data_IF_233218958102
#
_entry.id   IF_233218958102
#
_cell.length_a   1.000
_cell.length_b   1.000
_cell.length_c   1.000
_cell.angle_alpha   90.00
_cell.angle_beta   90.00
_cell.angle_gamma   90.00
#
_symmetry.space_group_name_H-M   'P 1'
#
loop_
_entity.id
_entity.type
_entity.pdbx_description
1 polymer ?
#
# COMPACT_ATOMS: atom_id res chain seq x y z
N UNK A 1 -8.49 6.93 19.57
CA UNK A 1 -8.62 6.69 17.97
C UNK A 1 -7.97 6.79 17.60
N UNK A 2 -8.81 5.83 16.28
CA UNK A 2 -7.69 5.45 15.09
C UNK A 2 -7.90 6.73 14.10
N UNK A 3 -6.22 7.10 13.86
CA UNK A 3 -6.59 8.48 13.29
C UNK A 3 -5.72 8.06 11.83
N UNK A 4 -5.79 8.78 10.79
CA UNK A 4 -5.18 8.86 9.79
C UNK A 4 -3.52 8.41 9.59
N UNK A 5 -2.56 9.11 10.65
CA UNK A 5 -1.79 8.74 11.03
C UNK A 5 -1.13 6.99 10.87
N UNK A 6 -2.20 5.83 12.08
CA UNK A 6 -2.16 4.71 12.33
C UNK A 6 -2.27 3.82 10.35
N UNK A 7 -3.11 4.14 9.60
CA UNK A 7 -3.02 4.07 7.94
C UNK A 7 -2.26 4.19 7.45
N UNK A 8 -1.09 5.50 7.00
CA UNK A 8 0.14 5.84 7.22
C UNK A 8 1.20 4.68 7.29
N UNK A 9 0.91 4.47 8.78
CA UNK A 9 2.13 3.47 8.97
C UNK A 9 2.03 2.41 8.71
N UNK A 10 0.81 2.07 8.44
CA UNK A 10 0.64 0.69 7.51
C UNK A 10 0.45 0.34 6.28
N UNK A 11 0.69 1.24 6.00
CA UNK A 11 0.67 1.82 3.90
C UNK A 11 1.87 1.74 3.93
N UNK A 12 2.89 2.56 4.15
CA UNK A 12 4.19 2.71 4.59
C UNK A 12 4.77 1.22 4.99
N UNK A 13 4.70 0.38 5.91
CA UNK A 13 5.26 -0.77 6.02
C UNK A 13 5.06 -1.91 4.88
N UNK A 14 3.24 -1.97 4.53
CA UNK A 14 3.02 -2.80 3.60
C UNK A 14 3.98 -2.58 2.15
N UNK A 15 4.41 -1.34 2.46
CA UNK A 15 4.99 -0.70 0.69
C UNK A 15 6.52 -1.16 0.69
N UNK A 16 7.28 -0.53 2.11
CA UNK A 16 8.47 -1.57 2.56
C UNK A 16 9.07 -2.74 2.37
N UNK A 17 7.76 -3.69 2.74
CA UNK A 17 7.81 -4.99 2.46
C UNK A 17 7.72 -5.64 1.16
N UNK A 18 7.21 -5.33 0.18
CA UNK A 18 7.14 -4.86 -0.67
C UNK A 18 8.26 -5.10 -1.81
N UNK A 19 8.74 -3.97 -1.54
CA UNK A 19 9.76 -3.38 -2.13
C UNK A 19 11.43 -4.47 -1.69
N UNK A 20 11.40 -4.70 -0.14
CA UNK A 20 12.02 -6.00 -0.02
C UNK A 20 12.34 -6.91 -0.63
N UNK A 21 10.78 -7.52 -0.84
CA UNK A 21 10.39 -8.95 -1.10
C UNK A 21 11.21 -9.10 -2.76
N UNK A 22 11.17 -7.78 -3.37
CA UNK A 22 11.78 -7.32 -4.83
C UNK A 22 13.01 -7.85 -4.95
N UNK A 23 14.07 -7.07 -3.91
CA UNK A 23 15.18 -6.89 -3.64
C UNK A 23 15.64 -8.23 -3.21
N UNK A 24 15.12 -8.83 -2.19
CA UNK A 24 15.54 -10.36 -1.44
C UNK A 24 15.53 -11.62 -2.61
N UNK A 25 14.13 -11.48 -3.62
CA UNK A 25 13.66 -12.82 -4.06
C UNK A 25 13.68 -12.46 -5.91
N UNK A 26 15.07 -11.61 -6.58
CA UNK A 26 15.12 -11.45 -7.68
C UNK A 26 15.26 -12.60 -8.46
N UNK A 27 15.26 -13.82 -8.04
CA UNK A 27 15.57 -15.16 -8.87
C UNK A 27 13.46 -15.64 -9.27
N UNK A 28 13.01 -15.34 -7.91
CA UNK A 28 11.57 -16.08 -7.96
C UNK A 28 10.54 -14.90 -8.49
N UNK A 29 10.25 -14.53 -10.17
CA UNK A 29 9.19 -13.90 -10.59
C UNK A 29 7.79 -14.13 -9.98
N UNK A 30 7.47 -15.30 -9.77
CA UNK A 30 6.02 -15.40 -8.54
C UNK A 30 5.90 -14.36 -7.40
N UNK A 31 7.61 -14.08 -7.09
CA UNK A 31 7.78 -13.59 -5.46
C UNK A 31 7.63 -11.86 -5.75
N UNK A 32 8.29 -11.89 -6.82
CA UNK A 32 8.11 -10.20 -7.28
C UNK A 32 6.88 -9.62 -7.51
N UNK A 33 6.01 -10.85 -8.22
CA UNK A 33 4.19 -10.24 -8.76
C UNK A 33 3.69 -10.32 -7.57
N UNK A 34 3.96 -10.99 -6.66
CA UNK A 34 3.10 -10.55 -5.13
C UNK A 34 3.74 -9.61 -4.31
N UNK A 35 5.18 -9.36 -4.83
CA UNK A 35 5.45 -8.38 -3.75
C UNK A 35 5.30 -6.94 -4.50
N UNK A 36 4.99 -6.89 -5.93
CA UNK A 36 3.86 -5.62 -6.58
C UNK A 36 2.95 -5.69 -6.47
N UNK A 37 1.93 -6.57 -6.50
CA UNK A 37 0.37 -6.69 -5.48
C UNK A 37 0.30 -5.99 -4.48
N UNK A 38 1.34 -6.06 -3.18
CA UNK A 38 1.63 -6.16 -2.26
C UNK A 38 1.56 -4.44 -2.09
N UNK A 39 3.14 -3.74 -2.83
CA UNK A 39 2.95 -2.61 -3.29
C UNK A 39 1.67 -1.74 -3.79
N UNK A 40 0.50 -2.38 -4.51
CA UNK A 40 0.04 -2.16 -5.17
C UNK A 40 -1.50 -1.64 -4.36
N UNK A 41 -1.45 -2.86 -3.09
CA UNK A 41 -2.73 -3.10 -2.02
C UNK A 41 -2.54 -1.88 -1.68
N UNK A 42 -0.54 -1.17 -0.80
CA UNK A 42 -0.01 -0.48 -0.15
C UNK A 42 -0.57 0.86 -0.49
N UNK A 43 -0.04 1.32 -2.12
CA UNK A 43 -1.02 2.58 -2.53
C UNK A 43 -2.07 2.73 -2.00
N UNK A 44 -3.45 1.72 -2.25
CA UNK A 44 -4.30 1.59 -2.63
C UNK A 44 -4.95 2.08 -0.85
N UNK A 45 -4.62 1.70 -0.03
CA UNK A 45 -4.49 1.70 1.41
C UNK A 45 -4.62 3.10 1.60
N UNK A 46 -3.85 3.84 1.09
CA UNK A 46 -3.62 5.14 1.27
C UNK A 46 -4.11 6.23 0.46
N UNK A 47 -4.45 5.81 -0.59
CA UNK A 47 -5.83 6.33 -1.25
C UNK A 47 -6.94 6.29 -0.48
N UNK A 48 -7.32 5.45 -0.11
CA UNK A 48 -8.71 5.16 0.62
C UNK A 48 -8.81 6.05 2.08
N UNK A 49 -7.57 6.06 2.82
CA UNK A 49 -7.39 6.47 4.07
C UNK A 49 -7.63 8.13 3.77
N UNK A 50 -7.03 8.69 2.81
CA UNK A 50 -6.58 9.92 2.36
C UNK A 50 -8.29 10.55 1.48
N UNK A 51 -9.27 9.76 1.14
CA UNK A 51 -10.37 9.84 0.82
C UNK A 51 -11.34 9.46 1.83
N UNK A 52 -11.10 9.06 2.51
CA UNK A 52 -11.75 8.93 4.13
C UNK A 52 -11.51 10.63 4.95
N UNK A 53 -10.32 10.96 4.73
CA UNK A 53 -9.53 11.77 5.72
C UNK A 53 -10.31 13.18 5.17
N UNK A 54 -10.27 13.09 4.05
CA UNK A 54 -10.94 14.41 3.45
C UNK A 54 -12.24 14.67 2.73
N UNK A 55 -13.55 13.36 3.32
CA UNK A 55 -14.44 13.84 3.02
C UNK A 55 -14.69 13.79 1.31
N UNK A 56 -13.62 13.60 0.59
CA UNK A 56 -13.73 13.51 -0.89
C UNK A 56 -13.54 12.15 -1.55
N UNK A 57 -14.72 11.46 -2.24
CA UNK A 57 -15.10 10.33 -2.90
C UNK A 57 -13.38 10.00 -3.90
N UNK A 58 -12.53 10.96 -4.64
CA UNK A 58 -11.38 11.06 -5.48
C UNK A 58 -10.57 9.48 -5.13
N UNK A 59 -10.26 9.56 -4.01
CA UNK A 59 -9.33 8.34 -3.70
C UNK A 59 -9.77 6.71 -3.77
N UNK A 60 -11.24 6.87 -3.14
CA UNK A 60 -11.83 5.49 -3.63
C UNK A 60 -12.32 5.56 -4.95
N UNK A 61 -12.09 6.32 -5.80
CA UNK A 61 -12.71 6.17 -7.64
C UNK A 61 -10.82 5.33 -7.90
N UNK A 62 -10.03 6.32 -7.28
CA UNK A 62 -9.00 5.74 -8.39
C UNK A 62 -7.87 4.50 -7.52
N UNK A 63 -8.10 3.87 -6.19
CA UNK A 63 -7.97 2.87 -5.49
C UNK A 63 -8.58 1.59 -6.02
#
# INVERSE_FOLDING_TARGET
MIGIEHYIVVSVVLFVLGVLGIFLNRKNVIVILMAIELMLLAVNINLVAFSAFMNDLVGQVFA
#
